data_IF_621196126911
#
_entry.id   IF_621196126911
#
_cell.length_a   1.000
_cell.length_b   1.000
_cell.length_c   1.000
_cell.angle_alpha   90.00
_cell.angle_beta   90.00
_cell.angle_gamma   90.00
#
_symmetry.space_group_name_H-M   'P 1'
#
loop_
_entity.id
_entity.type
_entity.pdbx_description
1 polymer ?
#
# COMPACT_ATOMS: atom_id res chain seq x y z
N UNK A 1 -8.92 -26.29 -0.13
CA UNK A 1 -8.85 -25.07 -1.12
C UNK A 1 -9.38 -25.88 -2.55
N UNK A 2 -10.59 -24.72 -2.84
CA UNK A 2 -10.94 -25.11 -4.24
C UNK A 2 -9.59 -24.68 -5.26
N UNK A 3 -9.18 -25.47 -6.27
CA UNK A 3 -8.21 -25.44 -7.28
C UNK A 3 -8.03 -24.37 -8.05
N UNK A 4 -9.44 -23.78 -7.89
CA UNK A 4 -9.76 -22.96 -9.50
C UNK A 4 -9.59 -21.46 -8.89
N UNK A 5 -9.18 -21.01 -7.48
CA UNK A 5 -9.30 -19.90 -6.99
C UNK A 5 -7.64 -19.64 -7.15
N UNK A 6 -7.47 -17.96 -7.61
CA UNK A 6 -6.24 -17.51 -6.98
C UNK A 6 -5.89 -17.58 -5.65
N UNK A 7 -4.73 -17.87 -5.24
CA UNK A 7 -3.99 -17.89 -3.90
C UNK A 7 -4.22 -16.15 -2.89
N UNK A 8 -3.86 -15.13 -3.64
CA UNK A 8 -4.23 -13.84 -3.27
C UNK A 8 -5.70 -13.53 -4.20
N UNK A 9 -6.75 -13.51 -2.71
CA UNK A 9 -7.90 -12.44 -3.13
C UNK A 9 -8.02 -11.21 -1.96
N UNK A 10 -7.50 -9.85 -2.60
CA UNK A 10 -6.61 -9.03 -1.65
C UNK A 10 -7.80 -7.65 -1.57
N UNK A 11 -7.52 -6.85 -0.61
CA UNK A 11 -8.82 -5.95 -0.27
C UNK A 11 -7.76 -4.87 0.10
N UNK A 12 -7.16 -3.44 -0.25
CA UNK A 12 -6.78 -2.89 0.04
C UNK A 12 -7.53 -1.60 0.58
N UNK A 13 -7.45 -1.20 2.04
CA UNK A 13 -7.86 0.14 2.45
C UNK A 13 -6.90 0.98 2.62
N UNK A 14 -7.20 2.04 2.13
CA UNK A 14 -6.12 3.95 2.27
C UNK A 14 -6.64 3.93 3.65
N UNK A 15 -6.01 3.92 4.85
CA UNK A 15 -6.36 4.75 5.79
C UNK A 15 -5.47 6.38 6.11
N UNK A 16 -4.41 6.38 5.60
CA UNK A 16 -3.96 7.92 5.36
C UNK A 16 -4.46 9.43 4.80
N UNK A 17 -5.63 8.98 3.84
CA UNK A 17 -6.67 10.24 3.40
C UNK A 17 -7.77 10.31 4.57
N UNK A 18 -7.90 8.88 4.82
CA UNK A 18 -9.38 8.83 5.75
C UNK A 18 -9.01 7.87 6.78
N UNK A 19 -9.60 8.37 7.98
CA UNK A 19 -9.14 7.27 9.39
C UNK A 19 -10.27 6.40 9.39
N UNK A 20 -10.01 5.28 9.53
CA UNK A 20 -10.87 4.12 9.75
C UNK A 20 -10.62 3.34 11.29
N UNK A 21 -11.57 3.91 12.18
CA UNK A 21 -10.87 3.13 13.17
C UNK A 21 -11.36 1.33 13.36
N UNK A 22 -10.77 0.74 14.33
CA UNK A 22 -10.51 -0.51 14.89
C UNK A 22 -11.84 -1.09 14.30
N UNK A 23 -12.57 -0.86 14.93
CA UNK A 23 -14.13 -1.70 15.28
C UNK A 23 -14.64 -1.41 13.52
N UNK A 24 -14.68 -0.65 12.90
CA UNK A 24 -14.60 -0.41 11.90
C UNK A 24 -14.47 -1.24 10.89
N UNK A 25 -12.86 -0.94 10.39
CA UNK A 25 -11.80 -2.43 9.88
C UNK A 25 -12.37 -3.53 10.21
N UNK A 26 -12.50 -4.44 11.55
CA UNK A 26 -12.77 -5.41 11.65
C UNK A 26 -14.26 -6.20 11.38
N UNK A 27 -15.43 -5.11 11.29
CA UNK A 27 -16.44 -5.14 9.99
C UNK A 27 -16.25 -5.09 8.59
N UNK A 28 -15.21 -4.24 8.21
CA UNK A 28 -14.90 -4.36 6.86
C UNK A 28 -14.06 -6.35 6.49
N UNK A 29 -13.21 -6.75 7.42
CA UNK A 29 -13.02 -7.91 7.45
C UNK A 29 -13.31 -9.16 7.46
N UNK A 30 -15.12 -8.54 8.52
CA UNK A 30 -16.08 -9.52 8.17
C UNK A 30 -16.89 -9.73 6.96
N UNK A 31 -16.78 -8.32 6.07
CA UNK A 31 -17.67 -8.44 5.13
C UNK A 31 -16.53 -8.86 4.03
N UNK A 32 -15.08 -8.70 3.91
CA UNK A 32 -14.31 -9.63 3.11
C UNK A 32 -14.10 -11.32 3.14
N UNK A 33 -14.25 -11.69 4.57
CA UNK A 33 -14.50 -13.04 4.73
C UNK A 33 -15.93 -13.48 4.38
N UNK A 34 -16.77 -12.91 4.43
CA UNK A 34 -18.21 -13.23 3.40
C UNK A 34 -18.06 -13.56 1.92
N UNK A 35 -16.90 -12.29 1.28
CA UNK A 35 -17.10 -12.95 -0.23
C UNK A 35 -15.74 -13.33 -0.88
N UNK A 36 -15.00 -14.11 0.71
CA UNK A 36 -13.93 -15.05 0.21
C UNK A 36 -12.55 -14.81 0.09
N UNK A 37 -12.69 -13.38 0.47
CA UNK A 37 -11.19 -12.45 0.48
C UNK A 37 -10.36 -13.18 1.80
N UNK A 38 -9.25 -12.90 1.15
CA UNK A 38 -8.04 -13.78 2.35
C UNK A 38 -6.73 -12.90 2.25
N UNK A 39 -6.59 -12.04 1.78
CA UNK A 39 -5.69 -10.84 1.95
C UNK A 39 -6.15 -9.43 2.74
N UNK A 40 -5.70 -8.61 3.19
CA UNK A 40 -6.17 -7.42 3.82
C UNK A 40 -4.80 -6.42 3.62
N UNK A 41 -4.57 -5.95 2.38
CA UNK A 41 -3.54 -5.20 1.96
C UNK A 41 -3.74 -3.45 2.89
N UNK A 42 -3.21 -3.10 4.23
CA UNK A 42 -3.41 -1.91 4.90
C UNK A 42 -2.40 -0.79 4.18
N UNK A 43 -2.82 0.06 3.58
CA UNK A 43 -2.16 1.44 3.85
C UNK A 43 -2.35 2.03 4.16
N UNK A 44 -1.56 2.05 5.57
CA UNK A 44 -1.64 2.82 6.90
C UNK A 44 -1.43 4.18 6.55
N UNK A 45 -0.46 5.24 6.05
CA UNK A 45 -0.58 6.14 5.74
C UNK A 45 -0.22 7.05 4.45
N UNK A 46 -0.22 8.03 4.41
CA UNK A 46 -0.04 8.75 2.99
C UNK A 46 0.63 10.42 3.33
N UNK A 47 0.46 10.88 2.17
CA UNK A 47 0.96 12.64 2.12
C UNK A 47 0.31 13.23 3.13
N UNK A 48 -1.28 13.11 3.23
CA UNK A 48 -1.77 14.14 4.48
C UNK A 48 -1.84 13.50 5.57
N UNK A 49 -1.53 12.54 5.66
CA UNK A 49 -1.78 11.86 7.41
C UNK A 49 -0.73 11.03 7.40
N UNK A 50 -0.16 10.90 8.85
CA UNK A 50 0.68 9.30 9.17
C UNK A 50 -0.61 9.09 10.83
N UNK A 51 -1.10 7.89 11.02
CA UNK A 51 -2.18 7.68 11.61
C UNK A 51 -1.16 6.43 12.69
N UNK A 52 -0.32 6.01 12.44
CA UNK A 52 0.66 5.52 13.18
C UNK A 52 1.57 6.26 14.72
N UNK A 53 1.20 5.23 15.38
CA UNK A 53 1.87 5.40 16.43
C UNK A 53 3.44 4.99 16.00
N UNK A 54 4.57 5.66 15.46
CA UNK A 54 6.00 4.62 15.93
C UNK A 54 7.10 4.88 16.51
N UNK A 55 7.77 4.31 17.20
CA UNK A 55 8.68 5.11 18.53
C UNK A 55 9.68 5.93 18.28
N UNK A 56 10.60 5.54 16.90
CA UNK A 56 11.74 6.37 16.86
C UNK A 56 11.06 7.77 16.27
N UNK A 57 9.96 7.90 16.65
CA UNK A 57 9.44 9.51 16.58
C UNK A 57 9.55 10.01 18.35
N UNK A 58 10.02 9.61 18.65
CA UNK A 58 10.09 10.23 19.91
C UNK A 58 11.25 11.16 20.24
N UNK A 59 11.02 12.44 20.25
CA UNK A 59 11.94 13.31 20.68
C UNK A 59 11.80 13.84 22.39
N UNK A 60 12.33 13.73 22.81
CA UNK A 60 12.06 14.44 24.47
C UNK A 60 10.95 13.75 25.74
N UNK A 61 10.91 12.58 24.76
CA UNK A 61 9.52 11.41 25.64
C UNK A 61 8.23 12.35 24.85
N UNK A 62 8.08 12.50 23.54
CA UNK A 62 6.83 12.94 22.72
C UNK A 62 7.00 12.64 21.66
N UNK A 63 5.75 12.49 20.76
CA UNK A 63 5.87 12.04 19.19
C UNK A 63 5.49 12.76 18.31
N UNK A 64 6.93 13.07 17.81
CA UNK A 64 6.90 14.43 16.63
C UNK A 64 6.36 14.29 15.48
N UNK A 65 6.44 13.65 14.43
CA UNK A 65 5.39 13.35 13.36
C UNK A 65 3.86 12.28 13.70
N UNK A 66 3.99 11.94 15.07
CA UNK A 66 2.22 11.86 15.00
C UNK A 66 2.04 13.01 15.28
N UNK A 67 2.50 14.26 16.03
CA UNK A 67 1.73 15.15 16.92
C UNK A 67 2.00 16.07 15.13
N UNK A 68 3.10 16.23 14.39
CA UNK A 68 2.94 16.83 13.44
C UNK A 68 1.69 16.33 12.62
N UNK A 69 1.16 15.57 12.51
CA UNK A 69 0.02 14.78 11.72
C UNK A 69 -1.03 15.30 12.58
N UNK A 70 -1.35 15.05 13.76
CA UNK A 70 -2.44 14.92 14.90
C UNK A 70 -2.75 16.72 14.74
N UNK A 71 -1.49 17.44 14.23
CA UNK A 71 -1.89 19.01 14.39
C UNK A 71 -2.71 19.71 13.07
N UNK A 72 -1.40 18.99 12.09
CA UNK A 72 -1.73 19.36 10.61
C UNK A 72 -2.82 18.73 9.49
N UNK A 73 -2.92 17.39 9.87
CA UNK A 73 -3.92 16.63 9.23
C UNK A 73 -5.22 16.61 9.76
N UNK A 74 -6.62 16.02 8.46
CA UNK A 74 -7.72 15.83 8.71
C UNK A 74 -8.77 15.09 9.91
N UNK A 75 -7.29 14.53 10.55
CA UNK A 75 -7.68 13.24 12.03
C UNK A 75 -6.60 13.41 13.35
N UNK A 76 -7.16 13.29 14.14
CA UNK A 76 -6.25 13.71 15.76
C UNK A 76 -6.01 11.84 16.02
N UNK A 77 -7.13 10.99 15.42
CA UNK A 77 -6.95 9.41 16.07
C UNK A 77 -5.57 8.97 15.03
N UNK A 78 -5.31 7.68 15.92
CA UNK A 78 -4.18 7.02 15.68
C UNK A 78 -3.93 5.61 15.61
N UNK A 79 -3.62 4.87 15.36
CA UNK A 79 -3.36 3.17 15.45
C UNK A 79 -2.15 3.05 16.61
N UNK A 80 -2.57 2.64 17.56
CA UNK A 80 -1.37 2.08 18.43
C UNK A 80 -0.86 0.62 18.10
N UNK A 81 0.47 0.09 18.56
CA UNK A 81 0.92 -0.96 18.50
C UNK A 81 -0.25 -2.36 18.72
N UNK A 82 -1.18 -2.13 19.66
CA UNK A 82 -1.93 -3.19 20.42
C UNK A 82 -3.77 -2.80 19.27
N UNK A 83 -3.53 -1.68 18.79
CA UNK A 83 -4.47 -1.56 18.01
C UNK A 83 -4.42 -2.81 16.13
N UNK A 84 -3.41 -2.30 15.96
CA UNK A 84 -2.62 -3.20 14.87
C UNK A 84 -2.81 -4.61 14.67
N UNK A 85 -2.54 -4.80 16.28
CA UNK A 85 -2.48 -6.21 16.81
C UNK A 85 -3.65 -7.21 16.85
N UNK A 86 -4.65 -6.11 17.35
CA UNK A 86 -6.53 -6.53 17.27
C UNK A 86 -6.71 -6.98 16.46
N UNK A 87 -6.42 -5.56 15.08
CA UNK A 87 -7.02 -5.92 13.76
C UNK A 87 -6.34 -7.70 13.15
N UNK A 88 -5.04 -7.24 13.44
CA UNK A 88 -4.24 -8.65 12.38
C UNK A 88 -4.97 -9.74 13.37
N UNK A 89 -5.39 -10.08 14.87
CA UNK A 89 -5.46 -11.22 15.14
C UNK A 89 -7.18 -11.48 15.07
N UNK A 90 -7.85 -10.80 14.67
CA UNK A 90 -8.92 -10.77 14.34
C UNK A 90 -9.00 -11.17 12.79
N UNK A 91 -8.36 -10.36 11.91
CA UNK A 91 -8.24 -11.03 10.55
C UNK A 91 -7.63 -12.45 10.73
N UNK A 92 -6.93 -13.20 11.40
CA UNK A 92 -6.38 -14.39 11.39
C UNK A 92 -7.53 -15.31 11.75
N UNK A 93 -8.52 -15.00 12.36
CA UNK A 93 -9.89 -15.89 12.94
C UNK A 93 -10.44 -16.04 11.72
N UNK A 94 -10.47 -15.16 10.84
CA UNK A 94 -11.31 -15.56 9.82
C UNK A 94 -10.50 -15.96 8.31
N UNK A 95 -9.19 -16.23 8.33
CA UNK A 95 -8.02 -16.84 7.39
C UNK A 95 -8.02 -15.60 7.00
N UNK A 96 -8.17 -14.62 7.09
CA UNK A 96 -7.28 -13.39 6.40
C UNK A 96 -6.40 -13.01 6.73
N UNK A 97 -5.17 -12.51 5.57
CA UNK A 97 -3.49 -12.28 6.46
C UNK A 97 -3.77 -10.65 6.05
N UNK A 98 -3.07 -10.31 6.73
CA UNK A 98 -2.79 -8.69 6.80
C UNK A 98 -1.30 -8.15 6.11
N UNK A 99 -0.98 -7.41 5.39
CA UNK A 99 0.24 -6.88 5.30
C UNK A 99 0.29 -5.43 4.76
N UNK A 100 1.38 -4.59 5.40
CA UNK A 100 1.13 -3.46 5.92
C UNK A 100 1.74 -2.72 4.02
N UNK A 101 1.21 -1.47 4.01
CA UNK A 101 2.28 -0.55 3.21
C UNK A 101 3.36 0.56 4.13
N UNK A 102 4.06 0.50 3.66
CA UNK A 102 4.25 1.89 4.08
C UNK A 102 5.31 2.54 2.80
N UNK A 103 4.33 3.19 2.21
CA UNK A 103 4.32 4.01 0.68
C UNK A 103 5.53 4.94 0.80
N UNK A 104 6.66 4.63 -0.20
CA UNK A 104 7.71 5.29 -0.42
C UNK A 104 8.35 5.23 -1.24
N UNK A 105 9.34 6.36 -1.92
CA UNK A 105 9.51 7.43 -1.20
C UNK A 105 8.05 8.97 -1.74
N UNK A 106 7.75 8.59 -2.66
CA UNK A 106 6.27 9.28 -2.36
C UNK A 106 5.67 9.61 -1.32
N UNK A 107 4.29 10.15 -1.50
CA UNK A 107 3.26 10.09 -0.65
C UNK A 107 3.58 10.27 0.79
N UNK A 108 4.71 11.35 1.06
CA UNK A 108 5.02 11.45 2.30
C UNK A 108 5.53 13.30 2.43
N UNK A 109 4.32 13.76 2.31
CA UNK A 109 4.34 15.39 2.51
C UNK A 109 4.63 15.49 4.16
N UNK A 110 2.86 14.81 4.85
CA UNK A 110 3.21 14.92 5.97
C UNK A 110 4.66 14.83 6.88
N UNK A 111 5.89 14.14 6.64
CA UNK A 111 7.06 13.81 7.00
C UNK A 111 8.04 15.43 6.81
N UNK A 112 7.48 15.97 5.66
CA UNK A 112 7.63 17.63 5.83
C UNK A 112 7.20 18.56 6.58
N UNK A 113 6.04 18.39 7.16
CA UNK A 113 5.66 19.20 8.09
C UNK A 113 5.86 18.55 9.81
N UNK A 114 6.56 17.33 9.95
CA UNK A 114 7.42 16.81 10.97
C UNK A 114 8.64 17.46 11.00
N UNK A 115 9.74 17.49 9.99
CA UNK A 115 10.91 17.59 9.56
C UNK A 115 11.20 18.27 7.97
N UNK A 116 11.26 19.71 8.25
CA UNK A 116 11.47 19.95 6.47
C UNK A 116 12.48 19.44 5.75
N UNK A 117 13.65 19.06 6.61
CA UNK A 117 14.52 18.83 5.68
C UNK A 117 14.72 16.52 5.37
N UNK A 118 13.85 16.33 5.48
CA UNK A 118 13.83 15.20 5.37
C UNK A 118 12.84 14.63 4.15
N UNK A 119 12.72 15.87 3.38
CA UNK A 119 11.82 15.70 1.89
C UNK A 119 12.43 16.80 1.25
N UNK A 120 12.15 16.08 -0.24
CA UNK A 120 12.27 17.30 -1.06
C UNK A 120 10.99 17.42 -1.56
N UNK A 121 11.33 18.56 -2.80
CA UNK A 121 9.87 19.47 -3.65
C UNK A 121 9.23 20.41 -2.16
N UNK A 122 8.13 20.50 -2.13
CA UNK A 122 7.16 21.67 -1.11
C UNK A 122 5.93 20.86 -0.50
N UNK A 123 5.91 20.68 0.71
CA UNK A 123 5.42 19.82 1.70
C UNK A 123 3.69 20.68 1.21
N UNK A 124 2.59 19.91 1.09
CA UNK A 124 1.21 20.66 0.95
C UNK A 124 0.17 19.47 1.39
N UNK A 125 -0.48 19.74 1.91
CA UNK A 125 -1.46 18.46 2.40
C UNK A 125 -2.58 18.46 1.69
N UNK A 126 -3.02 19.42 0.89
CA UNK A 126 -4.29 19.91 -0.52
C UNK A 126 -3.33 19.39 -1.50
N UNK A 127 -2.61 19.69 -1.71
CA UNK A 127 -2.08 19.11 -2.99
C UNK A 127 -0.51 18.57 -2.74
N UNK A 128 0.09 17.60 -2.71
CA UNK A 128 0.93 16.39 -2.52
C UNK A 128 2.25 16.98 -3.42
N UNK A 129 3.38 17.54 -2.89
CA UNK A 129 4.50 17.71 -3.81
C UNK A 129 5.80 18.02 -3.15
N UNK A 130 5.60 16.68 -2.26
CA UNK A 130 7.09 16.92 -1.57
C UNK A 130 7.25 14.92 -1.62
N UNK A 131 8.31 14.52 -1.42
CA UNK A 131 8.46 12.95 -1.21
C UNK A 131 10.20 12.90 -0.47
N UNK A 132 10.30 11.96 0.41
CA UNK A 132 11.49 11.55 1.48
C UNK A 132 12.87 11.70 0.15
N UNK A 133 13.57 12.44 1.13
CA UNK A 133 14.98 13.07 0.64
C UNK A 133 15.81 11.59 0.71
N UNK A 134 15.83 11.11 0.01
CA UNK A 134 16.96 9.48 -0.15
C UNK A 134 18.13 9.64 -0.57
N UNK A 135 18.26 11.19 -0.61
CA UNK A 135 19.82 11.53 -0.20
C UNK A 135 20.72 11.70 0.94
N UNK A 136 19.36 12.18 1.73
CA UNK A 136 19.52 12.12 3.36
C UNK A 136 19.55 10.80 4.33
N UNK A 137 21.32 11.02 4.50
CA UNK A 137 21.22 9.36 5.84
C UNK A 137 20.05 9.50 6.89
N UNK A 138 19.70 10.43 7.44
CA UNK A 138 18.65 10.37 8.06
C UNK A 138 17.43 10.18 7.99
N UNK A 139 17.17 10.52 6.82
CA UNK A 139 16.06 9.74 6.01
C UNK A 139 15.79 8.05 5.88
N UNK A 140 16.98 8.13 4.99
CA UNK A 140 17.24 6.43 5.19
C UNK A 140 17.28 5.53 6.74
N UNK A 141 17.94 6.31 7.84
CA UNK A 141 17.77 5.56 9.10
C UNK A 141 16.29 5.67 9.49
N UNK A 142 15.74 6.71 9.42
CA UNK A 142 14.19 6.74 9.96
C UNK A 142 13.14 5.72 9.15
N UNK A 143 13.49 5.64 8.12
CA UNK A 143 13.08 4.12 6.77
C UNK A 143 13.58 2.94 7.23
N UNK A 144 14.69 2.96 7.86
CA UNK A 144 15.06 1.27 8.16
C UNK A 144 13.82 0.74 9.48
N UNK A 145 14.11 2.46 10.01
CA UNK A 145 13.47 1.70 11.50
C UNK A 145 11.83 1.73 11.66
N UNK A 146 10.89 2.36 10.42
CA UNK A 146 10.33 2.40 10.45
C UNK A 146 9.42 0.85 9.87
N UNK A 147 10.03 0.41 8.81
CA UNK A 147 10.02 -0.52 8.24
C UNK A 147 10.17 -1.77 9.48
N UNK A 148 11.03 -1.67 10.26
CA UNK A 148 11.23 -2.83 11.22
C UNK A 148 10.38 -2.74 12.04
N UNK A 149 9.97 -1.74 12.65
CA UNK A 149 8.64 -1.68 13.85
C UNK A 149 7.03 -1.93 12.92
N UNK A 150 7.05 -1.67 11.87
CA UNK A 150 5.81 -1.69 10.80
C UNK A 150 5.88 -3.31 10.43
N UNK A 151 7.02 -4.12 10.08
CA UNK A 151 6.84 -5.50 10.27
C UNK A 151 6.49 -6.09 12.02
N UNK A 152 7.32 -5.41 12.90
CA UNK A 152 7.05 -5.82 14.52
C UNK A 152 5.70 -6.08 14.40
N UNK A 153 4.83 -4.68 14.25
CA UNK A 153 3.34 -4.60 14.87
C UNK A 153 2.30 -5.59 14.25
N UNK A 154 3.08 -5.68 12.56
CA UNK A 154 1.71 -6.25 11.91
C UNK A 154 2.30 -8.07 12.36
N UNK A 155 3.29 -8.67 12.07
CA UNK A 155 3.58 -9.58 12.84
C UNK A 155 3.12 -10.86 11.28
N UNK A 156 3.16 -9.95 10.49
CA UNK A 156 2.68 -10.37 8.47
C UNK A 156 4.20 -11.63 8.88
N UNK A 157 3.41 -12.69 8.20
CA UNK A 157 4.18 -13.79 8.08
C UNK A 157 5.17 -13.97 7.07
N UNK A 158 4.57 -12.84 5.77
CA UNK A 158 4.97 -13.02 3.84
C UNK A 158 4.71 -11.94 2.82
N UNK A 159 4.72 -10.59 3.40
CA UNK A 159 4.29 -9.83 2.34
C UNK A 159 4.68 -8.07 3.20
N UNK A 160 5.26 -7.31 2.56
CA UNK A 160 5.43 -5.68 2.80
C UNK A 160 5.34 -5.34 1.53
N UNK A 161 4.53 -3.66 1.86
CA UNK A 161 4.40 -3.33 0.27
C UNK A 161 5.17 -1.87 0.97
N UNK A 162 5.94 -1.21 -0.38
CA UNK A 162 7.23 -0.33 0.00
C UNK A 162 6.23 1.04 -0.94
N UNK A 163 4.83 0.46 -1.44
CA UNK A 163 4.28 2.00 -2.65
C UNK A 163 5.50 1.84 -4.05
N UNK A 164 6.01 3.20 -3.81
CA UNK A 164 6.45 3.42 -5.00
C UNK A 164 5.98 3.97 -6.42
N UNK A 165 4.62 4.08 -5.72
CA UNK A 165 4.25 4.86 -7.77
C UNK A 165 3.99 6.62 -7.05
N UNK A 166 4.15 7.28 -8.10
CA UNK A 166 4.14 8.61 -8.82
C UNK A 166 5.23 9.48 -8.29
N UNK A 167 6.23 8.81 -8.29
CA UNK A 167 7.61 9.48 -7.75
C UNK A 167 7.93 10.38 -8.61
N UNK A 168 8.59 11.59 -8.60
CA UNK A 168 8.68 12.65 -9.12
C UNK A 168 10.51 12.45 -9.01
N UNK A 169 11.35 12.89 -10.48
CA UNK A 169 12.78 13.16 -10.61
C UNK A 169 13.07 14.71 -9.84
N UNK A 170 12.68 14.66 -8.73
CA UNK A 170 12.80 16.31 -7.96
C UNK A 170 14.01 16.46 -6.96
N UNK A 171 15.09 15.33 -6.74
CA UNK A 171 16.03 15.04 -6.18
C UNK A 171 17.34 16.12 -6.41
N UNK A 172 17.14 16.36 -7.96
CA UNK A 172 18.63 16.92 -8.58
C UNK A 172 19.74 16.76 -9.03
N UNK A 173 20.15 15.32 -8.20
CA UNK A 173 21.44 14.80 -8.80
C UNK A 173 21.48 14.55 -10.14
N UNK A 174 22.83 14.19 -10.28
CA UNK A 174 23.38 14.23 -11.56
C UNK A 174 22.64 12.75 -12.84
N UNK A 175 21.55 12.21 -11.76
CA UNK A 175 21.15 10.94 -12.27
C UNK A 175 20.03 10.31 -11.33
N UNK A 176 19.25 11.04 -11.01
CA UNK A 176 17.91 10.76 -9.94
C UNK A 176 17.41 9.41 -10.28
N UNK A 177 17.61 8.89 -11.90
CA UNK A 177 16.92 7.67 -11.76
C UNK A 177 17.71 6.35 -11.29
N UNK A 178 18.91 6.54 -11.39
CA UNK A 178 20.09 5.81 -10.63
C UNK A 178 19.95 5.49 -8.92
N UNK A 179 19.86 7.13 -8.53
CA UNK A 179 19.18 7.32 -7.18
C UNK A 179 18.11 6.11 -6.49
N UNK A 180 17.20 6.58 -7.40
CA UNK A 180 16.27 5.88 -7.17
C UNK A 180 16.33 3.95 -7.30
N UNK A 181 16.87 3.64 -8.40
CA UNK A 181 17.23 2.25 -8.15
C UNK A 181 18.07 1.95 -7.24
N UNK A 182 18.94 2.60 -7.08
CA UNK A 182 19.37 2.47 -5.51
C UNK A 182 18.97 1.98 -4.42
N UNK A 183 17.82 3.29 -4.16
CA UNK A 183 17.55 2.87 -2.86
C UNK A 183 16.56 1.89 -2.83
N UNK A 184 15.36 1.58 -4.43
CA UNK A 184 14.62 0.55 -4.30
C UNK A 184 15.54 -0.90 -3.80
N UNK A 185 17.28 -1.22 -4.27
CA UNK A 185 17.69 -2.33 -4.36
C UNK A 185 17.83 -2.02 -3.02
N UNK A 186 18.40 -0.75 -2.40
CA UNK A 186 18.76 -0.66 -0.61
C UNK A 186 17.53 -1.23 0.57
N UNK A 187 16.38 -1.17 -0.20
CA UNK A 187 15.10 -1.33 0.67
C UNK A 187 14.86 -2.88 0.40
N UNK A 188 15.46 -3.37 -0.39
CA UNK A 188 15.18 -5.35 -0.54
C UNK A 188 16.29 -5.69 0.61
N UNK A 189 16.84 -5.14 1.16
CA UNK A 189 18.05 -5.46 2.11
C UNK A 189 17.65 -4.92 3.50
N UNK A 190 16.33 -4.27 3.20
CA UNK A 190 15.63 -3.21 4.81
C UNK A 190 14.37 -4.59 4.80
N UNK A 191 13.99 -4.87 3.88
CA UNK A 191 12.89 -6.11 4.51
C UNK A 191 13.25 -7.03 4.89
N UNK A 192 11.98 -7.62 5.85
CA UNK A 192 12.63 -8.54 6.44
C UNK A 192 13.07 -9.99 5.38
N UNK A 193 13.75 -10.96 5.75
CA UNK A 193 14.18 -11.74 4.62
C UNK A 193 13.41 -12.96 4.29
N UNK A 194 12.17 -13.00 5.56
CA UNK A 194 11.56 -14.02 5.34
C UNK A 194 10.29 -13.52 4.26
N UNK A 195 10.10 -12.21 4.18
CA UNK A 195 8.74 -11.72 3.66
C UNK A 195 9.32 -11.28 1.82
N UNK A 196 8.19 -11.33 1.10
CA UNK A 196 8.59 -10.71 -0.32
C UNK A 196 8.12 -9.15 -0.31
N UNK A 197 9.04 -8.68 -0.57
CA UNK A 197 8.68 -7.04 -1.09
C UNK A 197 7.41 -6.98 -2.46
N UNK A 198 7.03 -6.35 -2.31
CA UNK A 198 6.01 -5.84 -3.27
C UNK A 198 5.90 -4.36 -3.70
N UNK A 199 6.29 -3.49 -4.90
CA UNK A 199 5.70 -2.44 -5.16
C UNK A 199 5.14 -1.91 -5.92
N UNK A 200 4.07 -1.12 -6.74
CA UNK A 200 3.20 -0.54 -7.28
C UNK A 200 4.19 -0.65 -9.22
N UNK A 201 3.43 -0.84 -10.05
CA UNK A 201 3.79 -0.68 -11.58
C UNK A 201 4.97 0.50 -12.22
N UNK A 202 4.32 1.66 -11.41
CA UNK A 202 4.79 2.54 -11.82
C UNK A 202 6.75 2.30 -12.79
N UNK A 203 7.43 2.39 -11.58
CA UNK A 203 8.63 2.24 -11.74
C UNK A 203 9.06 1.14 -13.18
N UNK A 204 8.13 0.34 -13.32
CA UNK A 204 8.27 -0.79 -14.36
C UNK A 204 7.31 -0.17 -15.68
N UNK A 205 6.53 0.45 -15.71
CA UNK A 205 5.68 0.89 -16.68
C UNK A 205 5.42 2.29 -17.51
N UNK A 206 6.05 3.05 -16.18
CA UNK A 206 5.39 4.33 -16.77
C UNK A 206 6.64 5.16 -17.48
N UNK A 207 6.15 5.86 -18.88
CA UNK A 207 6.89 6.11 -20.04
C UNK A 207 7.77 7.64 -19.27
N UNK A 208 9.09 7.56 -18.98
CA UNK A 208 9.73 8.59 -18.75
C UNK A 208 10.65 8.54 -17.01
N UNK A 209 9.98 7.63 -16.51
CA UNK A 209 9.97 7.43 -15.15
C UNK A 209 10.75 5.79 -14.84
N UNK A 210 10.12 4.93 -15.50
CA UNK A 210 10.55 3.28 -15.57
C UNK A 210 11.90 3.42 -15.43
N UNK A 211 11.95 2.86 -14.86
CA UNK A 211 13.97 1.88 -14.08
C UNK A 211 13.98 0.89 -15.24
N UNK A 212 15.52 0.66 -15.43
CA UNK A 212 15.39 -0.62 -16.63
C UNK A 212 15.45 -2.01 -16.12
N UNK A 213 16.24 -2.08 -14.63
CA UNK A 213 17.06 -2.95 -14.09
C UNK A 213 15.78 -3.38 -12.58
N UNK A 214 14.85 -3.47 -12.57
CA UNK A 214 14.20 -3.57 -11.36
C UNK A 214 14.34 -4.92 -10.93
N UNK A 215 14.96 -5.84 -10.09
CA UNK A 215 14.65 -6.86 -9.69
C UNK A 215 13.62 -8.10 -9.69
N UNK A 216 13.75 -9.18 -9.96
CA UNK A 216 12.31 -10.09 -10.11
C UNK A 216 11.81 -10.34 -8.76
N UNK A 217 12.87 -10.27 -8.23
CA UNK A 217 12.11 -10.37 -6.35
C UNK A 217 11.30 -9.69 -6.06
N UNK A 218 11.12 -8.39 -6.89
CA UNK A 218 9.72 -7.56 -6.55
C UNK A 218 8.53 -8.27 -7.33
N UNK A 219 7.63 -8.18 -6.47
CA UNK A 219 6.44 -8.65 -6.70
C UNK A 219 5.60 -7.17 -7.26
N UNK A 220 4.69 -7.11 -7.99
CA UNK A 220 4.30 -5.85 -8.44
C UNK A 220 2.75 -5.79 -8.44
N UNK A 221 2.18 -4.83 -7.68
CA UNK A 221 0.81 -4.43 -8.35
C UNK A 221 0.73 -3.83 -9.45
N UNK A 222 -0.41 -4.18 -10.17
CA UNK A 222 -0.28 -3.16 -11.50
C UNK A 222 -1.99 -2.43 -11.09
N UNK A 223 -1.97 -1.27 -10.89
CA UNK A 223 -2.92 -0.42 -11.34
C UNK A 223 -3.03 -0.15 -12.24
N UNK A 224 -2.21 0.47 -13.21
CA UNK A 224 -2.31 1.29 -14.49
C UNK A 224 -2.59 -0.12 -15.26
N UNK A 225 -4.22 0.49 -16.30
CA UNK A 225 -4.78 -0.39 -16.92
C UNK A 225 -3.93 -1.27 -18.16
N UNK A 226 -4.05 -2.38 -18.35
CA UNK A 226 -3.76 -3.10 -19.45
C UNK A 226 -2.10 -3.80 -19.23
N UNK A 227 -1.04 -3.11 -18.20
CA UNK A 227 -0.32 -3.10 -18.55
C UNK A 227 0.86 -4.03 -17.46
N UNK A 228 -0.51 -5.39 -17.38
CA UNK A 228 -0.49 -6.91 -16.74
C UNK A 228 0.61 -7.84 -17.70
N UNK A 229 0.29 -7.95 -18.73
CA UNK A 229 1.15 -8.60 -19.34
C UNK A 229 2.46 -7.88 -19.65
N UNK A 230 3.10 -6.85 -19.78
CA UNK A 230 4.28 -6.06 -19.93
C UNK A 230 5.04 -6.32 -18.70
N UNK A 231 4.67 -6.23 -17.05
CA UNK A 231 5.08 -6.73 -16.38
C UNK A 231 5.36 -8.24 -15.94
N UNK A 232 4.50 -9.20 -16.63
CA UNK A 232 5.11 -10.75 -17.10
C UNK A 232 5.98 -11.07 -17.82
N UNK A 233 6.34 -10.63 -19.01
CA UNK A 233 6.97 -10.30 -19.59
C UNK A 233 8.51 -9.90 -19.36
N UNK A 234 8.76 -9.41 -18.23
CA UNK A 234 9.64 -9.01 -17.25
C UNK A 234 10.30 -9.80 -16.07
N UNK A 235 9.30 -10.95 -16.45
CA UNK A 235 9.11 -11.59 -15.40
C UNK A 235 9.21 -11.82 -13.87
N UNK A 236 8.52 -11.00 -13.69
CA UNK A 236 7.73 -10.50 -12.33
C UNK A 236 6.37 -11.18 -12.08
N UNK A 237 6.23 -11.25 -10.59
CA UNK A 237 5.23 -11.91 -10.17
C UNK A 237 4.12 -10.47 -10.21
N UNK A 238 2.94 -11.10 -10.01
CA UNK A 238 1.73 -9.71 -10.41
C UNK A 238 1.10 -9.81 -9.47
N UNK A 239 0.24 -8.96 -8.67
CA UNK A 239 -0.81 -8.84 -7.84
C UNK A 239 -2.18 -7.62 -9.23
N UNK A 240 -2.95 -8.38 -9.65
CA UNK A 240 -3.46 -7.02 -9.68
C UNK A 240 -4.31 -6.16 -9.54
N UNK A 241 -4.70 -5.52 -9.95
CA UNK A 241 -5.22 -3.84 -9.18
C UNK A 241 -5.20 -2.89 -10.38
N UNK A 242 -6.04 -3.62 -11.70
CA UNK A 242 -6.04 -2.31 -12.34
C UNK A 242 -7.28 -1.30 -12.23
N UNK A 243 -7.34 -0.09 -12.56
CA UNK A 243 -7.88 0.98 -11.76
C UNK A 243 -9.19 1.06 -12.39
N UNK A 244 -9.68 1.14 -13.92
CA UNK A 244 -10.95 1.05 -14.45
C UNK A 244 -11.50 -0.26 -13.75
N UNK A 245 -11.11 -1.42 -13.58
CA UNK A 245 -11.71 -2.53 -13.00
C UNK A 245 -11.58 -2.96 -11.11
N UNK A 246 -10.55 -2.54 -10.65
CA UNK A 246 -10.39 -2.89 -9.24
C UNK A 246 -10.74 -1.58 -8.31
N UNK A 247 -10.56 -0.41 -8.51
CA UNK A 247 -10.32 0.71 -7.73
C UNK A 247 -12.10 0.51 -7.31
N UNK A 248 -12.36 0.88 -6.10
CA UNK A 248 -13.68 1.49 -5.64
C UNK A 248 -13.86 3.01 -5.94
N UNK A 249 -15.10 2.94 -6.37
CA UNK A 249 -15.34 4.33 -7.26
C UNK A 249 -15.46 4.57 -8.75
N UNK A 250 -14.66 3.31 -8.87
CA UNK A 250 -14.87 3.01 -10.59
C UNK A 250 -15.04 1.52 -11.27
N UNK A 251 -14.61 0.91 -10.32
CA UNK A 251 -15.07 -0.44 -10.10
C UNK A 251 -16.88 -0.96 -10.17
N UNK A 252 -17.03 -1.62 -10.84
CA UNK A 252 -18.93 -1.92 -10.77
C UNK A 252 -18.84 -3.83 -11.17
N UNK A 253 -19.73 -4.48 -10.91
CA UNK A 253 -19.54 -5.65 -11.23
C UNK A 253 -19.52 -5.93 -12.36
N UNK A 254 -19.79 -5.78 -13.78
CA UNK A 254 -19.74 -5.85 -15.13
C UNK A 254 -18.25 -5.71 -15.33
N UNK A 255 -17.68 -4.83 -15.01
CA UNK A 255 -15.69 -4.24 -15.40
C UNK A 255 -15.36 -5.72 -14.52
N UNK A 256 -15.88 -6.32 -13.25
CA UNK A 256 -14.78 -6.91 -12.91
C UNK A 256 -14.93 -8.44 -13.29
N UNK A 257 -16.56 -8.80 -13.40
CA UNK A 257 -16.49 -10.44 -14.05
C UNK A 257 -16.30 -9.84 -15.27
N UNK A 258 -16.28 -8.70 -16.24
CA UNK A 258 -15.66 -9.22 -17.37
C UNK A 258 -13.99 -8.89 -17.85
N UNK A 259 -12.97 -8.53 -16.57
CA UNK A 259 -12.09 -8.70 -16.70
C UNK A 259 -10.99 -9.91 -16.86
N UNK A 260 -10.33 -10.03 -18.19
CA UNK A 260 -9.90 -11.34 -18.25
C UNK A 260 -8.30 -11.06 -17.85
N UNK A 261 -8.00 -12.33 -17.02
CA UNK A 261 -7.06 -12.06 -16.44
C UNK A 261 -5.84 -13.12 -17.74
N UNK A 262 -4.67 -12.35 -17.21
CA UNK A 262 -3.45 -13.39 -18.13
C UNK A 262 -3.24 -14.53 -17.71
N UNK A 263 -3.09 -15.66 -18.91
CA UNK A 263 -3.23 -17.21 -18.52
C UNK A 263 -1.54 -17.43 -18.05
N UNK A 264 -1.25 -16.72 -16.90
CA UNK A 264 0.69 -16.95 -16.30
C UNK A 264 0.37 -17.25 -15.43
N UNK A 265 1.89 -18.33 -14.39
CA UNK A 265 1.77 -18.62 -13.57
C UNK A 265 1.81 -18.03 -12.18
N UNK A 266 2.56 -16.55 -12.99
CA UNK A 266 3.19 -15.58 -12.18
C UNK A 266 2.08 -14.88 -11.63
N UNK A 267 1.02 -14.96 -12.40
CA UNK A 267 -0.01 -14.27 -12.01
C UNK A 267 -0.72 -14.89 -10.41
N UNK A 268 -0.34 -13.77 -9.23
CA UNK A 268 -1.00 -14.37 -8.10
C UNK A 268 -1.90 -14.47 -7.33
N UNK A 269 -2.98 -13.13 -7.89
CA UNK A 269 -4.08 -13.19 -7.72
C UNK A 269 -4.30 -11.51 -7.86
N UNK A 270 -5.69 -11.14 -7.51
CA UNK A 270 -5.78 -9.19 -7.11
C UNK A 270 -6.47 -8.72 -5.95
N UNK A 271 -6.28 -7.61 -5.87
CA UNK A 271 -6.86 -7.24 -4.63
C UNK A 271 -7.38 -5.67 -5.68
N UNK A 272 -8.74 -5.52 -4.59
CA UNK A 272 -10.18 -4.78 -4.83
C UNK A 272 -9.43 -3.19 -4.10
N UNK A 273 -9.11 -2.29 -4.55
CA UNK A 273 -8.51 -1.16 -4.18
C UNK A 273 -9.78 -0.39 -3.74
N UNK A 274 -9.27 0.53 -2.34
CA UNK A 274 -10.18 1.85 -2.24
C UNK A 274 -9.44 2.68 -1.59
N UNK A 275 -9.28 3.76 -2.34
CA UNK A 275 -8.06 5.05 -2.13
C UNK A 275 -9.75 5.67 -1.35
N UNK A 276 -9.14 6.08 -0.29
CA UNK A 276 -10.48 6.68 0.84
C UNK A 276 -10.96 7.86 0.72
N UNK A 277 -11.61 8.77 0.88
CA UNK A 277 -12.27 10.11 0.72
C UNK A 277 -12.52 10.96 1.50
N UNK A 278 -12.12 12.13 2.07
CA UNK A 278 -13.08 12.59 2.73
C UNK A 278 -14.77 12.57 3.29
N UNK A 279 -15.07 12.01 1.91
CA UNK A 279 -17.00 11.95 2.44
C UNK A 279 -16.96 10.31 2.65
N UNK A 280 -16.16 9.27 2.40
CA UNK A 280 -16.22 8.11 3.26
C UNK A 280 -16.41 7.84 4.08
N UNK A 281 -17.81 7.22 5.10
CA UNK A 281 -18.14 6.69 6.24
C UNK A 281 -17.73 4.91 6.57
N UNK A 282 -17.00 5.32 7.14
CA UNK A 282 -16.29 3.78 7.71
C UNK A 282 -17.21 2.71 8.34
N UNK A 283 -18.61 3.69 8.78
CA UNK A 283 -19.62 2.63 9.20
C UNK A 283 -20.22 2.39 8.42
N UNK A 284 -20.31 2.65 7.02
CA UNK A 284 -21.73 2.45 6.10
C UNK A 284 -20.69 1.54 4.81
N UNK A 285 -20.31 0.56 5.00
CA UNK A 285 -19.67 -0.77 4.54
C UNK A 285 -20.49 -1.55 3.91
N UNK A 286 -21.62 -1.21 3.42
CA UNK A 286 -23.24 -1.82 3.09
C UNK A 286 -23.87 -1.53 1.84
N UNK A 287 -22.94 0.01 1.45
CA UNK A 287 -22.89 0.65 0.20
C UNK A 287 -23.04 -0.51 -0.96
N UNK A 288 -24.14 -0.15 -1.95
CA UNK A 288 -24.06 -0.80 -3.18
C UNK A 288 -22.50 -0.98 -4.03
N UNK A 289 -22.18 0.58 -4.28
CA UNK A 289 -20.74 0.55 -5.18
C UNK A 289 -19.00 0.08 -3.88
N UNK A 290 -19.82 -0.73 -2.97
CA UNK A 290 -18.19 -1.43 -2.17
C UNK A 290 -18.87 -2.82 -2.35
N UNK A 291 -19.67 -3.30 -1.89
CA UNK A 291 -20.50 -4.71 -2.01
C UNK A 291 -20.62 -5.28 -3.26
N UNK A 292 -20.94 -4.25 -4.35
CA UNK A 292 -20.61 -5.10 -6.12
C UNK A 292 -19.86 -5.56 -6.38
N UNK A 293 -18.84 -4.50 -6.36
CA UNK A 293 -17.24 -4.82 -6.92
C UNK A 293 -16.68 -6.24 -5.75
N UNK A 294 -16.83 -6.83 -4.28
CA UNK A 294 -16.36 -7.45 -3.89
C UNK A 294 -17.63 -8.55 -4.16
N UNK A 295 -18.44 -8.34 -4.52
CA UNK A 295 -19.46 -9.68 -5.06
C UNK A 295 -19.04 -10.39 -6.16
N UNK A 296 -18.70 -9.44 -6.93
CA UNK A 296 -18.19 -9.52 -8.27
C UNK A 296 -16.46 -10.57 -8.37
N UNK A 297 -15.85 -10.18 -7.82
CA UNK A 297 -14.17 -10.13 -7.43
C UNK A 297 -14.65 -11.35 -6.44
N UNK A 298 -15.46 -11.86 -5.72
CA UNK A 298 -15.51 -13.58 -5.16
C UNK A 298 -16.09 -14.36 -6.15
N UNK A 299 -16.14 -14.00 -7.71
CA UNK A 299 -16.26 -14.79 -8.60
C UNK A 299 -15.53 -15.15 -9.43
N UNK A 300 -14.36 -14.74 -8.98
CA UNK A 300 -12.71 -14.79 -9.85
C UNK A 300 -12.31 -16.17 -9.68
N UNK A 301 -12.03 -17.08 -10.77
CA UNK A 301 -11.63 -18.00 -10.99
C UNK A 301 -10.45 -18.37 -11.78
N UNK A 302 -9.13 -19.49 -11.34
CA UNK A 302 -8.20 -19.36 -12.10
C UNK A 302 -8.18 -19.82 -13.55
N UNK A 303 -8.12 -19.78 -14.42
CA UNK A 303 -8.63 -19.61 -15.92
C UNK A 303 -7.83 -21.46 -15.33
N UNK A 304 -8.38 -22.76 -16.03
CA UNK A 304 -7.89 -23.75 -16.16
C UNK A 304 -7.02 -23.99 -17.48
#
# INVERSE_FOLDING_TARGET
>A
MDADLYPHRGFMLDTGRKFFPVDAITKLLTLLHRYNFNVFHWHIYDAESFPLLWPADQEDGDWTLTNASRKFSHTRHFYSPQDIQDVVAYAQRLGIRVYPETDMPGHSDIWGFWKRDLVVGTPDLEKPNAQLDIRNRMTLDYIRDLVSTVDRYFDSPDLHHFGGDEVAMIWRTEDDRKLLTTFFDWLRTVCSPNKSPIIWDDLITEPGNSLDDISTDWVIQTWHDGVTQKVLEKGHRVIVSESDAFYIGNADYDKITEFVFPRHRNVLGFEVVWFTSEGDDPYDLEQRWIVEPLRAAAGIRRPR
#
